data_IF_020466016310
#
_entry.id   IF_020466016310
#
_cell.length_a   1.000
_cell.length_b   1.000
_cell.length_c   1.000
_cell.angle_alpha   90.00
_cell.angle_beta   90.00
_cell.angle_gamma   90.00
#
_symmetry.space_group_name_H-M   'P 1'
#
loop_
_entity.id
_entity.type
_entity.pdbx_description
1 polymer ?
#
# COMPACT_ATOMS: atom_id res chain seq x y z
N UNK A 1 -8.53 -38.23 22.95
CA UNK A 1 -7.12 -37.34 23.00
C UNK A 1 -7.56 -36.28 24.06
N UNK A 2 -6.86 -36.42 25.61
CA UNK A 2 -7.19 -35.53 26.18
C UNK A 2 -7.12 -33.75 25.87
N UNK A 3 -7.78 -33.11 26.61
CA UNK A 3 -7.43 -31.32 26.28
C UNK A 3 -6.08 -30.98 26.75
N UNK A 4 -5.71 -31.80 27.69
CA UNK A 4 -3.71 -31.68 27.88
C UNK A 4 -3.05 -31.90 27.34
N UNK A 5 -3.09 -33.38 26.53
CA UNK A 5 -1.99 -33.35 25.60
C UNK A 5 -2.26 -33.02 24.35
N UNK A 6 -3.38 -32.06 23.60
CA UNK A 6 -3.37 -30.89 22.44
C UNK A 6 -3.05 -29.95 23.01
N UNK A 7 -3.06 -29.39 24.14
CA UNK A 7 -2.61 -28.33 24.80
C UNK A 7 -0.58 -28.35 25.07
N UNK A 8 -0.48 -29.44 25.03
CA UNK A 8 0.96 -29.76 24.99
C UNK A 8 1.84 -29.64 23.55
N UNK A 9 1.32 -30.02 22.75
CA UNK A 9 1.39 -30.08 21.18
C UNK A 9 1.52 -28.71 20.36
N UNK A 10 -0.11 -27.94 21.12
CA UNK A 10 -0.13 -26.89 20.46
C UNK A 10 1.26 -25.71 21.17
N UNK A 11 1.31 -25.49 22.14
CA UNK A 11 2.53 -25.15 23.16
C UNK A 11 3.48 -25.14 22.60
N UNK A 12 4.24 -26.49 22.03
CA UNK A 12 5.12 -26.77 21.15
C UNK A 12 5.72 -26.20 20.02
N UNK A 13 4.35 -25.98 19.47
CA UNK A 13 4.14 -25.37 18.16
C UNK A 13 4.19 -23.54 18.27
N UNK A 14 3.72 -23.03 19.24
CA UNK A 14 3.80 -21.41 19.21
C UNK A 14 5.01 -21.24 20.14
N UNK A 15 5.64 -21.67 20.50
CA UNK A 15 6.91 -21.54 20.95
C UNK A 15 8.24 -21.71 19.61
N UNK A 16 8.02 -22.79 18.88
CA UNK A 16 8.56 -22.24 17.79
C UNK A 16 7.90 -21.28 16.85
N UNK A 17 7.29 -20.96 16.68
CA UNK A 17 6.42 -19.64 15.81
C UNK A 17 7.18 -18.32 16.71
N UNK A 18 6.82 -18.04 17.84
CA UNK A 18 7.90 -17.13 18.57
C UNK A 18 9.33 -17.32 18.38
N UNK A 19 10.07 -18.49 18.24
CA UNK A 19 11.05 -17.97 17.99
C UNK A 19 11.63 -17.94 16.28
N UNK A 20 10.49 -18.49 15.24
CA UNK A 20 10.52 -17.90 14.36
C UNK A 20 10.41 -16.35 13.65
N UNK A 21 9.50 -15.72 14.67
CA UNK A 21 9.26 -14.14 14.76
C UNK A 21 10.07 -13.51 15.44
N UNK A 22 10.86 -14.00 16.40
CA UNK A 22 12.10 -13.14 16.67
C UNK A 22 13.22 -13.25 15.70
N UNK A 23 13.45 -14.30 14.86
CA UNK A 23 14.08 -14.41 14.22
C UNK A 23 13.99 -13.85 12.61
N UNK A 24 12.70 -13.36 12.43
CA UNK A 24 12.02 -12.31 11.69
C UNK A 24 12.55 -11.06 11.76
N UNK A 25 12.00 -10.75 12.94
CA UNK A 25 12.49 -9.36 13.59
C UNK A 25 13.89 -9.13 13.48
N UNK A 26 14.83 -10.04 13.93
CA UNK A 26 16.16 -9.72 13.81
C UNK A 26 16.76 -9.27 12.82
N UNK A 27 16.00 -9.71 11.48
CA UNK A 27 16.43 -9.89 10.18
C UNK A 27 15.75 -8.54 9.27
N UNK A 28 14.84 -7.57 10.21
CA UNK A 28 13.92 -6.70 9.43
C UNK A 28 15.03 -5.69 8.65
N UNK A 29 14.99 -5.55 7.70
CA UNK A 29 15.86 -4.41 6.60
C UNK A 29 15.09 -3.21 6.86
N UNK A 30 15.45 -1.78 6.88
CA UNK A 30 14.82 -0.65 7.33
C UNK A 30 14.32 -0.68 6.26
N UNK A 31 12.82 -0.40 6.55
CA UNK A 31 11.39 -0.03 5.09
C UNK A 31 10.08 -1.18 4.73
N UNK A 32 10.31 -2.78 5.76
CA UNK A 32 9.63 -3.71 5.32
C UNK A 32 8.30 -3.52 6.78
N UNK A 33 6.99 -3.76 5.74
CA UNK A 33 5.99 -3.66 6.37
C UNK A 33 5.74 -4.30 7.47
N UNK A 34 4.53 -4.79 7.95
CA UNK A 34 4.34 -5.55 9.47
C UNK A 34 3.55 -7.13 8.65
N UNK A 35 3.30 -6.73 7.20
CA UNK A 35 2.74 -8.00 6.26
C UNK A 35 3.99 -9.13 5.78
N UNK A 36 5.86 -8.24 5.78
CA UNK A 36 6.58 -9.16 5.89
C UNK A 36 7.23 -9.59 6.52
N UNK A 37 6.42 -9.10 8.24
CA UNK A 37 7.49 -10.13 9.23
C UNK A 37 6.84 -11.14 9.29
N UNK A 38 5.41 -11.23 9.32
CA UNK A 38 4.34 -12.60 9.13
C UNK A 38 5.18 -13.31 8.25
N UNK A 39 5.18 -12.82 7.05
CA UNK A 39 5.90 -13.82 5.41
C UNK A 39 7.26 -14.26 6.16
N UNK A 40 7.87 -13.11 6.38
CA UNK A 40 9.46 -13.75 7.01
C UNK A 40 9.25 -14.39 7.79
N UNK A 41 8.90 -14.56 8.89
CA UNK A 41 8.40 -15.59 10.48
C UNK A 41 7.73 -17.18 9.64
N UNK A 42 6.71 -17.23 8.76
CA UNK A 42 6.54 -18.49 8.13
C UNK A 42 7.42 -18.84 7.63
N UNK A 43 8.31 -18.27 6.54
CA UNK A 43 9.42 -18.89 5.88
C UNK A 43 10.27 -18.99 7.07
N UNK A 44 10.66 -18.80 8.06
CA UNK A 44 11.53 -19.20 9.11
C UNK A 44 11.30 -20.44 9.94
N UNK A 45 9.80 -20.63 10.39
CA UNK A 45 9.00 -21.70 10.79
C UNK A 45 9.06 -22.98 9.76
N UNK A 46 8.59 -22.85 8.42
CA UNK A 46 8.80 -23.93 7.60
C UNK A 46 10.38 -24.44 7.64
N UNK A 47 11.30 -23.43 7.34
CA UNK A 47 12.80 -23.67 7.29
C UNK A 47 13.30 -24.68 8.55
N UNK A 48 12.94 -24.44 9.75
CA UNK A 48 13.10 -24.78 10.97
C UNK A 48 11.89 -26.09 11.07
N UNK A 49 10.78 -26.55 10.54
CA UNK A 49 9.88 -27.38 10.88
C UNK A 49 10.29 -28.86 9.78
N UNK A 50 10.22 -29.57 10.03
CA UNK A 50 10.53 -30.91 9.64
C UNK A 50 9.16 -30.82 8.41
N UNK A 51 9.57 -30.92 7.38
CA UNK A 51 8.01 -30.93 6.49
C UNK A 51 7.10 -30.00 6.26
N UNK A 52 6.93 -28.75 5.09
CA UNK A 52 5.91 -28.14 4.52
C UNK A 52 4.71 -27.95 5.51
N UNK A 53 4.88 -27.82 6.48
CA UNK A 53 3.76 -27.26 7.52
C UNK A 53 3.67 -25.80 7.61
N UNK A 54 2.63 -25.19 7.06
CA UNK A 54 2.66 -23.44 7.93
C UNK A 54 1.81 -23.41 9.00
N UNK A 55 2.38 -22.39 9.44
CA UNK A 55 1.72 -22.60 10.95
C UNK A 55 0.24 -21.93 10.80
N UNK A 56 -0.61 -22.72 10.94
CA UNK A 56 -2.49 -22.62 10.94
C UNK A 56 -2.59 -22.23 11.98
N UNK A 57 -2.14 -22.23 13.40
CA UNK A 57 -2.71 -21.62 14.68
C UNK A 57 -2.39 -19.92 15.21
N UNK A 58 -2.65 -19.52 13.96
CA UNK A 58 -2.95 -17.57 13.90
C UNK A 58 -3.58 -17.52 15.00
N UNK A 59 -4.60 -17.59 15.21
CA UNK A 59 -6.04 -17.23 16.25
C UNK A 59 -5.15 -17.77 17.51
N UNK A 60 -4.87 -18.76 18.25
CA UNK A 60 -4.09 -19.02 19.02
C UNK A 60 -3.28 -18.55 19.40
N UNK A 61 -2.00 -17.54 18.46
CA UNK A 61 -0.88 -17.03 18.63
C UNK A 61 -1.40 -15.19 18.99
N UNK A 62 -2.63 -15.15 18.65
CA UNK A 62 -2.73 -13.78 18.98
C UNK A 62 -3.91 -13.50 20.53
N UNK A 63 -4.08 -14.34 20.95
CA UNK A 63 -4.33 -14.69 22.13
C UNK A 63 -3.16 -14.97 23.33
N UNK A 64 -2.06 -15.70 22.96
CA UNK A 64 -0.93 -15.83 23.64
C UNK A 64 0.12 -15.09 23.57
N UNK A 65 -0.19 -14.17 22.64
CA UNK A 65 1.62 -13.29 22.30
C UNK A 65 1.83 -12.28 23.14
N UNK A 66 1.07 -11.88 24.12
CA UNK A 66 0.79 -11.06 25.01
C UNK A 66 1.37 -11.42 26.44
N UNK A 67 1.32 -12.81 26.55
CA UNK A 67 2.05 -13.64 27.63
C UNK A 67 3.04 -14.02 27.92
N UNK A 68 3.47 -13.19 29.43
CA UNK A 68 4.95 -13.27 29.48
C UNK A 68 5.80 -14.12 29.47
N UNK A 69 5.35 -15.72 28.66
CA UNK A 69 6.13 -16.69 27.94
C UNK A 69 6.21 -16.43 26.82
N UNK A 70 5.50 -15.87 26.25
CA UNK A 70 5.30 -15.39 24.60
C UNK A 70 5.73 -13.90 24.01
N UNK A 71 5.97 -13.80 24.91
CA UNK A 71 6.16 -12.01 24.45
C UNK A 71 7.41 -11.99 23.68
N UNK A 72 8.01 -11.25 22.63
CA UNK A 72 8.76 -11.20 21.87
C UNK A 72 9.68 -9.91 22.18
N UNK A 73 10.94 -9.66 22.88
CA UNK A 73 11.36 -8.41 23.17
C UNK A 73 12.17 -7.89 21.84
N UNK A 74 11.92 -7.05 21.21
CA UNK A 74 12.18 -6.66 20.47
C UNK A 74 14.01 -5.76 20.85
N UNK A 75 15.24 -6.84 20.56
CA UNK A 75 16.00 -5.75 20.41
C UNK A 75 16.96 -5.33 19.27
N UNK A 76 16.01 -4.11 19.07
CA UNK A 76 16.36 -3.42 17.65
C UNK A 76 17.89 -2.51 17.76
N UNK A 77 18.78 -2.71 17.57
CA UNK A 77 19.81 -1.95 16.83
C UNK A 77 19.73 -0.70 16.82
N UNK A 78 19.33 0.45 17.10
CA UNK A 78 19.22 1.97 16.72
C UNK A 78 20.58 1.94 15.17
N UNK A 79 20.31 1.86 14.52
CA UNK A 79 21.01 2.33 13.26
C UNK A 79 20.95 3.65 13.04
N UNK A 80 21.18 4.72 13.50
CA UNK A 80 21.16 6.03 12.76
C UNK A 80 21.92 5.77 11.07
N UNK A 81 21.16 6.06 9.82
CA UNK A 81 21.50 6.18 8.60
C UNK A 81 22.28 7.24 8.50
N UNK A 82 23.61 7.32 8.10
CA UNK A 82 24.66 8.32 7.61
C UNK A 82 25.14 7.52 5.98
N UNK A 83 24.43 8.65 5.21
CA UNK A 83 24.51 8.83 4.00
C UNK A 83 25.98 8.73 3.15
N UNK A 84 26.03 8.15 2.12
CA UNK A 84 27.21 8.22 0.96
C UNK A 84 27.28 6.72 0.54
N UNK A 85 27.70 6.57 -0.59
CA UNK A 85 27.82 7.35 -1.59
C UNK A 85 27.67 6.25 -3.09
N UNK A 86 27.25 6.75 -4.30
CA UNK A 86 27.43 6.16 -5.29
C UNK A 86 28.76 5.43 -6.14
N UNK A 87 29.37 4.36 -6.24
CA UNK A 87 29.79 4.35 -6.95
C UNK A 87 29.79 3.10 -8.31
N UNK A 88 29.97 3.64 -9.45
CA UNK A 88 29.32 3.46 -10.65
C UNK A 88 30.62 2.58 -11.48
N UNK A 89 30.43 1.35 -12.41
CA UNK A 89 31.56 1.17 -13.19
C UNK A 89 31.08 0.06 -14.22
N UNK A 90 31.30 0.15 -15.36
CA UNK A 90 30.71 -0.04 -16.46
C UNK A 90 31.85 -1.53 -17.55
N UNK A 91 31.50 -2.30 -18.31
CA UNK A 91 32.11 -2.52 -19.46
C UNK A 91 33.14 -3.53 -19.25
N UNK A 92 32.68 -4.64 -19.87
CA UNK A 92 32.97 -5.24 -21.83
C UNK A 92 34.43 -6.46 -21.30
N UNK A 93 34.65 -7.59 -21.97
CA UNK A 93 33.56 -8.24 -23.10
C UNK A 93 34.04 -9.75 -23.61
N UNK A 94 32.74 -10.12 -24.44
CA UNK A 94 32.94 -10.82 -25.44
C UNK A 94 33.85 -12.43 -25.56
N UNK A 95 33.52 -13.20 -26.45
CA UNK A 95 32.11 -13.87 -27.50
C UNK A 95 31.95 -15.07 -27.46
N UNK A 96 30.78 -15.44 -28.95
CA UNK A 96 30.38 -16.42 -29.79
C UNK A 96 31.44 -16.97 -30.08
N UNK A 97 31.20 -18.83 -30.12
CA UNK A 97 30.91 -18.98 -31.39
C UNK A 97 30.61 -20.87 -31.40
N UNK A 98 29.57 -21.10 -31.63
CA UNK A 98 29.49 -22.83 -32.28
C UNK A 98 29.44 -23.04 -33.68
N UNK A 99 29.83 -24.32 -33.98
CA UNK A 99 29.25 -25.25 -34.46
C UNK A 99 29.81 -26.92 -34.75
N UNK A 100 28.85 -27.68 -34.66
CA UNK A 100 28.77 -29.04 -35.40
C UNK A 100 29.92 -30.11 -35.72
N UNK A 101 29.96 -30.88 -35.53
CA UNK A 101 30.47 -31.74 -36.84
C UNK A 101 30.35 -33.73 -36.39
N UNK A 102 30.16 -34.18 -37.47
CA UNK A 102 29.66 -35.70 -37.00
C UNK A 102 31.08 -36.91 -36.82
N UNK A 103 30.60 -37.84 -36.53
CA UNK A 103 30.95 -39.47 -36.94
C UNK A 103 30.20 -40.50 -36.56
N UNK A 104 30.31 -41.36 -37.75
CA UNK A 104 29.14 -42.23 -37.28
C UNK A 104 29.52 -43.42 -36.79
N UNK A 105 29.13 -45.01 -37.49
CA UNK A 105 28.50 -46.07 -36.09
C UNK A 105 29.24 -47.25 -36.04
N UNK A 106 28.89 -47.23 -34.66
CA UNK A 106 29.44 -49.17 -34.30
C UNK A 106 28.26 -49.90 -33.18
N UNK A 107 27.39 -51.00 -34.50
CA UNK A 107 26.97 -51.34 -33.94
C UNK A 107 27.00 -52.30 -32.61
N UNK A 108 26.18 -52.66 -31.92
CA UNK A 108 26.20 -53.33 -31.01
C UNK A 108 24.52 -54.18 -30.28
N UNK A 109 24.88 -55.69 -30.38
CA UNK A 109 23.55 -56.79 -30.21
C UNK A 109 22.84 -56.53 -29.60
N UNK A 110 21.83 -56.77 -29.45
CA UNK A 110 20.33 -56.54 -28.84
C UNK A 110 20.32 -57.54 -27.51
N UNK A 111 20.50 -56.59 -26.16
CA UNK A 111 20.61 -57.69 -24.74
C UNK A 111 18.89 -58.51 -25.02
N UNK A 112 18.91 -59.43 -23.87
CA UNK A 112 17.58 -60.15 -23.96
C UNK A 112 16.86 -59.26 -23.00
N UNK A 113 15.96 -59.43 -23.15
CA UNK A 113 14.96 -58.74 -22.91
C UNK A 113 14.60 -59.18 -21.37
N UNK A 114 14.21 -58.83 -20.44
CA UNK A 114 14.36 -58.91 -18.75
C UNK A 114 13.10 -58.99 -18.47
N UNK A 115 12.41 -59.53 -18.08
CA UNK A 115 11.14 -59.84 -17.51
C UNK A 115 10.59 -58.99 -16.20
N UNK A 116 10.15 -57.40 -16.42
CA UNK A 116 9.42 -56.97 -15.51
C UNK A 116 8.31 -56.30 -16.33
N UNK A 117 7.92 -56.77 -17.33
CA UNK A 117 6.58 -56.34 -17.88
C UNK A 117 5.00 -56.61 -17.86
N UNK A 118 4.85 -56.73 -16.63
CA UNK A 118 3.84 -57.24 -15.64
C UNK A 118 3.22 -56.59 -14.33
N UNK A 119 3.27 -55.40 -14.20
CA UNK A 119 2.50 -54.59 -13.11
C UNK A 119 2.62 -53.47 -13.79
N UNK A 120 2.42 -52.76 -14.98
CA UNK A 120 1.67 -51.59 -15.37
C UNK A 120 0.46 -51.64 -16.04
N UNK A 121 -0.54 -52.21 -15.02
CA UNK A 121 -2.19 -52.00 -14.88
C UNK A 121 -2.17 -51.99 -13.96
N UNK A 122 -2.03 -51.43 -12.80
CA UNK A 122 -2.44 -50.26 -11.49
C UNK A 122 -2.18 -49.05 -11.63
N UNK A 123 -3.13 -48.13 -12.82
CA UNK A 123 -2.75 -46.50 -12.41
C UNK A 123 -4.08 -46.52 -13.49
N UNK A 124 -5.15 -46.05 -12.67
CA UNK A 124 -6.02 -44.97 -13.73
C UNK A 124 -7.01 -43.94 -12.53
N UNK A 125 -7.11 -44.66 -10.97
CA UNK A 125 -7.71 -44.16 -10.32
C UNK A 125 -7.38 -42.64 -9.62
N UNK A 126 -6.22 -42.52 -9.48
CA UNK A 126 -5.94 -41.25 -8.71
C UNK A 126 -6.04 -39.56 -8.81
N UNK A 127 -5.63 -39.69 -10.41
CA UNK A 127 -5.88 -39.00 -11.29
C UNK A 127 -7.17 -37.52 -11.24
N UNK A 128 -7.52 -38.59 -11.04
CA UNK A 128 -9.45 -37.70 -10.69
C UNK A 128 -9.30 -37.37 -9.37
N UNK A 129 -9.01 -37.31 -8.31
CA UNK A 129 -9.02 -36.59 -6.71
C UNK A 129 -7.93 -35.71 -6.78
N UNK A 130 -6.76 -36.17 -7.45
CA UNK A 130 -5.47 -35.04 -7.76
C UNK A 130 -5.88 -34.09 -8.51
N UNK A 131 -6.74 -33.93 -9.40
CA UNK A 131 -7.59 -32.39 -10.22
C UNK A 131 -8.19 -31.85 -9.27
N UNK A 132 -9.38 -32.45 -8.32
CA UNK A 132 -10.60 -31.86 -8.31
C UNK A 132 -10.15 -31.40 -6.66
N UNK A 133 -8.67 -31.24 -6.27
CA UNK A 133 -8.01 -30.79 -5.06
C UNK A 133 -7.31 -29.08 -5.61
N UNK A 134 -6.96 -29.49 -7.05
CA UNK A 134 -6.56 -28.68 -7.74
C UNK A 134 -7.31 -27.77 -8.05
N UNK A 135 -8.42 -28.16 -8.60
CA UNK A 135 -9.51 -27.27 -9.00
C UNK A 135 -9.82 -26.29 -7.60
N UNK A 136 -10.39 -27.05 -6.53
CA UNK A 136 -10.85 -26.53 -5.13
C UNK A 136 -9.80 -25.48 -5.00
N UNK A 137 -8.49 -25.80 -5.01
CA UNK A 137 -7.66 -24.46 -4.54
C UNK A 137 -7.46 -23.18 -4.94
N UNK A 138 -7.45 -23.94 -6.53
CA UNK A 138 -8.00 -22.58 -7.57
C UNK A 138 -9.55 -21.53 -6.92
N UNK A 139 -10.32 -22.33 -6.93
CA UNK A 139 -11.41 -21.67 -7.13
C UNK A 139 -11.44 -21.10 -5.18
N UNK A 140 -11.01 -21.50 -4.40
CA UNK A 140 -10.88 -20.62 -3.21
C UNK A 140 -9.67 -19.84 -3.01
N UNK A 141 -8.62 -19.94 -3.86
CA UNK A 141 -7.65 -18.26 -4.15
C UNK A 141 -8.48 -17.68 -5.06
N UNK A 142 -9.43 -17.98 -5.57
CA UNK A 142 -10.05 -16.89 -6.79
C UNK A 142 -11.13 -16.22 -5.59
N UNK A 143 -11.72 -17.15 -5.02
CA UNK A 143 -12.67 -16.16 -3.62
C UNK A 143 -11.90 -15.06 -3.09
N UNK A 144 -11.13 -15.40 -2.74
CA UNK A 144 -9.87 -14.81 -1.56
C UNK A 144 -9.44 -13.23 -2.19
N UNK A 145 -8.63 -13.50 -3.75
CA UNK A 145 -8.40 -12.54 -4.41
C UNK A 145 -9.97 -11.82 -5.02
N UNK A 146 -10.50 -11.92 -5.02
CA UNK A 146 -12.03 -11.21 -4.90
C UNK A 146 -12.55 -10.19 -4.10
N UNK A 147 -12.44 -11.34 -2.85
CA UNK A 147 -12.86 -10.34 -1.03
C UNK A 147 -11.73 -9.89 -1.02
N UNK A 148 -10.48 -9.58 -1.54
CA UNK A 148 -9.15 -8.62 -1.27
C UNK A 148 -9.49 -7.34 -2.18
N UNK A 149 -9.69 -7.66 -3.62
CA UNK A 149 -10.23 -6.65 -4.54
C UNK A 149 -11.19 -5.83 -3.79
N UNK A 150 -12.54 -6.30 -3.38
CA UNK A 150 -13.76 -5.55 -3.07
C UNK A 150 -13.27 -4.70 -1.60
N UNK A 151 -12.28 -5.40 -0.75
CA UNK A 151 -12.07 -4.79 0.54
C UNK A 151 -10.71 -3.50 -0.22
N UNK A 152 -9.85 -3.42 -1.07
CA UNK A 152 -9.18 -2.01 -1.66
C UNK A 152 -10.09 -1.27 -2.16
N UNK A 153 -11.31 -1.36 -2.87
CA UNK A 153 -12.28 -1.13 -3.30
C UNK A 153 -13.03 -0.29 -2.64
N UNK A 154 -13.11 -0.36 -1.83
CA UNK A 154 -14.48 -0.18 -0.18
C UNK A 154 -13.48 0.56 0.51
N UNK A 155 -12.08 0.39 0.85
CA UNK A 155 -11.42 1.07 1.17
C UNK A 155 -11.19 2.97 0.81
N UNK A 156 -10.63 3.06 -0.98
CA UNK A 156 -10.74 3.53 -1.40
C UNK A 156 -11.71 4.69 -1.83
N UNK A 157 -13.22 4.02 -1.79
CA UNK A 157 -14.59 4.56 -1.94
C UNK A 157 -14.30 5.58 -0.26
N UNK A 158 -14.07 4.78 0.69
CA UNK A 158 -14.13 5.61 1.99
C UNK A 158 -13.02 6.86 1.95
N UNK A 159 -11.90 6.92 1.39
CA UNK A 159 -10.88 7.87 0.92
C UNK A 159 -11.29 8.49 0.07
N UNK A 160 -12.31 8.64 -1.02
CA UNK A 160 -12.28 9.41 -2.04
C UNK A 160 -13.54 10.02 -1.15
N UNK A 161 -14.21 9.59 -0.28
CA UNK A 161 -15.78 10.30 0.32
C UNK A 161 -15.18 11.30 1.45
N UNK A 162 -14.26 10.82 2.31
CA UNK A 162 -13.77 11.78 3.05
C UNK A 162 -12.95 12.95 2.11
N UNK A 163 -11.92 12.84 1.22
CA UNK A 163 -11.86 14.00 0.76
C UNK A 163 -12.72 14.96 0.13
N UNK A 164 -13.81 14.55 -0.43
CA UNK A 164 -15.45 14.84 -1.01
C UNK A 164 -15.58 15.95 -0.16
N UNK A 165 -15.71 15.27 1.35
CA UNK A 165 -16.52 15.87 2.35
C UNK A 165 -15.25 17.34 2.91
N UNK A 166 -14.34 16.95 3.13
CA UNK A 166 -13.02 17.93 3.22
C UNK A 166 -13.36 19.29 2.32
N UNK A 167 -12.93 18.84 0.96
CA UNK A 167 -13.71 19.91 -0.22
C UNK A 167 -14.89 20.39 -0.06
N UNK A 168 -16.23 19.99 0.37
CA UNK A 168 -17.42 20.59 0.67
C UNK A 168 -17.13 21.75 2.11
N UNK A 169 -16.60 21.03 2.60
CA UNK A 169 -16.31 21.93 4.12
C UNK A 169 -15.56 23.13 3.79
N UNK A 170 -14.59 23.03 3.20
CA UNK A 170 -13.39 24.22 2.70
C UNK A 170 -14.23 25.32 1.51
N UNK A 171 -15.13 24.53 1.07
CA UNK A 171 -15.83 25.13 0.05
C UNK A 171 -16.92 26.36 0.33
N UNK A 172 -17.67 25.70 1.59
CA UNK A 172 -18.74 26.52 2.80
C UNK A 172 -17.79 27.45 3.71
N UNK A 173 -16.98 26.71 3.68
CA UNK A 173 -15.94 28.17 4.64
C UNK A 173 -15.55 29.34 3.54
N UNK A 174 -15.08 29.14 2.79
CA UNK A 174 -15.14 30.21 1.52
C UNK A 174 -16.54 30.78 1.30
N UNK A 175 -17.89 30.02 0.82
CA UNK A 175 -18.51 30.66 0.79
C UNK A 175 -19.25 31.56 1.72
N UNK A 176 -19.37 31.31 3.51
CA UNK A 176 -19.12 32.25 4.64
C UNK A 176 -18.42 33.23 4.39
N UNK A 177 -16.76 33.03 4.21
CA UNK A 177 -16.10 34.01 3.98
C UNK A 177 -16.68 35.76 2.89
N UNK A 178 -16.49 34.51 1.85
CA UNK A 178 -17.16 35.83 0.69
C UNK A 178 -18.50 36.03 0.93
N UNK A 179 -19.27 35.49 1.55
CA UNK A 179 -20.61 36.17 2.12
C UNK A 179 -20.47 37.84 3.41
N UNK A 180 -19.41 36.91 4.37
CA UNK A 180 -18.64 38.21 5.89
C UNK A 180 -18.11 39.08 4.78
N UNK A 181 -17.57 39.40 3.48
CA UNK A 181 -16.88 40.22 2.90
C UNK A 181 -17.76 41.00 2.15
N UNK A 182 -18.57 40.76 1.43
CA UNK A 182 -19.87 41.10 0.96
C UNK A 182 -20.67 41.43 2.01
N UNK A 183 -20.84 41.49 3.07
CA UNK A 183 -21.84 42.10 3.70
C UNK A 183 -20.83 43.21 5.08
N UNK A 184 -19.22 43.28 5.06
CA UNK A 184 -18.90 44.34 5.38
C UNK A 184 -18.50 45.68 4.46
N UNK A 185 -18.71 44.79 2.96
CA UNK A 185 -18.57 45.80 1.66
C UNK A 185 -19.80 47.00 2.09
N UNK A 186 -20.96 46.48 1.86
CA UNK A 186 -22.44 46.68 1.57
C UNK A 186 -23.05 47.74 2.95
N UNK A 187 -22.21 47.90 4.02
CA UNK A 187 -22.45 48.24 4.89
C UNK A 187 -21.80 49.99 4.68
N UNK A 188 -20.87 50.06 4.87
CA UNK A 188 -20.03 51.83 3.95
C UNK A 188 -20.20 52.07 2.70
N UNK A 189 -21.19 51.18 1.32
CA UNK A 189 -21.76 51.42 0.71
C UNK A 189 -22.84 52.35 0.55
N UNK A 190 -23.98 51.47 1.66
CA UNK A 190 -25.33 51.95 1.57
C UNK A 190 -25.41 52.88 2.61
N UNK A 191 -24.28 53.45 3.83
CA UNK A 191 -24.38 54.68 4.57
C UNK A 191 -24.37 55.90 3.82
N UNK A 192 -26.10 56.52 4.58
CA UNK A 192 -26.36 57.85 3.82
C UNK A 192 -24.88 58.75 4.88
N UNK A 193 -24.81 59.85 3.80
CA UNK A 193 -23.39 60.60 4.44
C UNK A 193 -24.12 61.94 4.27
N UNK A 194 -24.87 62.44 4.01
CA UNK A 194 -26.16 64.01 4.14
C UNK A 194 -25.71 65.08 5.20
N UNK A 195 -25.63 64.37 5.89
CA UNK A 195 -25.89 64.48 7.35
C UNK A 195 -24.29 64.75 8.20
N UNK A 196 -23.31 64.18 7.77
CA UNK A 196 -22.14 64.23 8.19
C UNK A 196 -21.02 65.62 7.61
N UNK A 197 -20.31 66.09 8.69
CA UNK A 197 -19.58 66.59 8.20
C UNK A 197 -18.57 66.61 6.88
N UNK A 198 -17.66 67.98 6.63
CA UNK A 198 -17.12 67.37 5.53
C UNK A 198 -16.00 66.81 5.23
N UNK A 199 -15.09 66.56 6.24
CA UNK A 199 -14.28 65.91 6.58
C UNK A 199 -14.74 64.23 6.78
N UNK A 200 -15.51 63.55 7.44
CA UNK A 200 -16.44 62.84 7.28
C UNK A 200 -16.93 61.62 6.02
N UNK A 201 -17.43 62.74 5.34
CA UNK A 201 -17.82 62.69 3.99
C UNK A 201 -16.91 62.54 3.23
N UNK A 202 -15.57 63.09 2.90
CA UNK A 202 -14.25 62.56 2.16
C UNK A 202 -13.72 61.14 3.02
N UNK A 203 -13.24 61.09 3.72
CA UNK A 203 -13.57 59.71 4.64
C UNK A 203 -14.43 58.93 3.64
N UNK A 204 -15.64 59.01 3.85
CA UNK A 204 -16.44 57.93 3.00
C UNK A 204 -16.22 57.46 1.96
N UNK A 205 -16.03 58.51 1.34
CA UNK A 205 -16.11 58.73 -0.05
C UNK A 205 -14.61 57.86 -0.73
N UNK A 206 -13.86 57.87 -0.07
CA UNK A 206 -12.37 57.38 -0.13
C UNK A 206 -12.46 55.67 0.23
N UNK A 207 -13.45 55.67 1.41
CA UNK A 207 -13.16 53.91 1.83
C UNK A 207 -14.23 53.64 0.70
N UNK A 208 -15.27 53.96 0.60
CA UNK A 208 -16.05 53.61 -0.80
C UNK A 208 -15.31 53.06 -2.22
N UNK A 209 -14.33 53.95 -2.63
CA UNK A 209 -13.93 53.75 -4.00
C UNK A 209 -12.66 52.35 -3.49
N UNK A 210 -12.10 52.45 -2.24
CA UNK A 210 -10.97 51.26 -1.97
C UNK A 210 -11.84 50.28 -2.15
N UNK A 211 -13.26 50.26 -1.80
CA UNK A 211 -14.13 48.65 -1.65
C UNK A 211 -14.31 48.81 -3.03
N UNK A 212 -14.98 49.61 -4.32
CA UNK A 212 -14.78 49.58 -5.58
C UNK A 212 -13.67 48.73 -6.37
N UNK A 213 -12.42 49.58 -5.76
CA UNK A 213 -11.40 49.01 -6.64
C UNK A 213 -11.02 47.21 -6.54
N UNK A 214 -10.98 47.25 -4.80
CA UNK A 214 -11.23 45.46 -4.06
C UNK A 214 -11.74 44.38 -5.05
N UNK A 215 -13.49 45.13 -5.33
CA UNK A 215 -14.46 44.34 -5.89
C UNK A 215 -13.94 43.98 -7.32
N UNK A 216 -13.39 45.30 -8.24
CA UNK A 216 -13.12 45.11 -9.66
C UNK A 216 -12.01 44.10 -9.81
N UNK A 217 -10.79 44.42 -8.79
CA UNK A 217 -9.81 43.70 -8.90
C UNK A 217 -10.07 42.40 -8.35
N UNK A 218 -11.24 41.50 -8.19
CA UNK A 218 -11.32 40.48 -7.49
C UNK A 218 -11.47 39.46 -8.88
N UNK A 219 -12.31 39.98 -9.80
CA UNK A 219 -12.89 38.93 -10.80
C UNK A 219 -11.84 38.93 -11.98
N UNK A 220 -10.96 39.93 -11.85
CA UNK A 220 -9.97 39.39 -13.25
C UNK A 220 -9.14 38.18 -13.17
N UNK A 221 -9.15 37.63 -13.93
CA UNK A 221 -8.54 36.54 -14.66
C UNK A 221 -8.04 37.39 -16.23
N UNK A 222 -7.29 37.21 -16.78
CA UNK A 222 -5.92 37.71 -17.29
C UNK A 222 -5.76 39.37 -17.79
N UNK A 223 -5.54 39.81 -16.62
CA UNK A 223 -4.93 41.52 -16.85
C UNK A 223 -5.56 41.95 -18.59
N UNK A 224 -6.05 42.68 -18.21
CA UNK A 224 -5.94 43.89 -19.90
C UNK A 224 -5.97 45.17 -19.12
N UNK A 225 -4.81 45.28 -18.75
CA UNK A 225 -4.33 46.92 -18.43
C UNK A 225 -4.46 48.04 -19.63
N UNK A 226 -5.80 48.22 -20.07
CA UNK A 226 -6.25 49.21 -20.98
C UNK A 226 -6.74 50.38 -20.88
N UNK A 227 -6.94 51.00 -20.08
CA UNK A 227 -7.86 51.99 -19.53
C UNK A 227 -7.14 53.67 -18.81
N UNK A 228 -5.89 53.16 -19.16
CA UNK A 228 -5.04 54.96 -18.70
C UNK A 228 -4.62 55.78 -20.02
N UNK A 229 -5.50 55.54 -20.86
CA UNK A 229 -5.83 56.51 -21.94
C UNK A 229 -7.16 57.31 -22.16
N UNK A 230 -7.95 58.01 -21.10
CA UNK A 230 -8.70 59.16 -21.96
C UNK A 230 -8.95 59.97 -20.80
N UNK A 231 -7.84 60.91 -20.53
CA UNK A 231 -8.04 62.44 -19.69
C UNK A 231 -7.71 63.35 -20.98
N UNK A 232 -7.84 64.08 -21.88
CA UNK A 232 -7.61 65.21 -22.40
C UNK A 232 -8.79 65.69 -22.95
N UNK A 233 -9.38 66.89 -22.21
CA UNK A 233 -9.35 68.29 -23.53
C UNK A 233 -8.57 69.31 -22.43
#
# INVERSE_FOLDING_TARGET
MTLSSQWKILNKELRKWRDALTKAMDNQRSGENLSDEIVQAQMWFCATGQGKKTFNHTQCWEVVKHCKRFIIISTARTVVLNETSLHDSQASDLPMESPVSEDSPIEKAPRPIGRKAAKAKRGNNSTSNASKILEEIARQNAMRLELDRKAQEDERAIRIEYAKEREYVRKEREYQRKENEDKKDREPMAMDTSHMSPETKQFWKLERKAIMRRRLFHDDGPSNTDWLNDENP
#
